data_IF_787352350747
#
_entry.id   IF_787352350747
#
_cell.length_a   1.000
_cell.length_b   1.000
_cell.length_c   1.000
_cell.angle_alpha   90.00
_cell.angle_beta   90.00
_cell.angle_gamma   90.00
#
_symmetry.space_group_name_H-M   'P 1'
#
loop_
_entity.id
_entity.type
_entity.pdbx_description
1 polymer ?
#
# COMPACT_ATOMS: atom_id res chain seq x y z
N UNK A 1 -21.12 -12.63 8.57
CA UNK A 1 -20.14 -13.69 9.28
C UNK A 1 -19.75 -13.04 10.69
N UNK A 2 -18.85 -14.11 11.54
CA UNK A 2 -17.96 -13.52 12.98
C UNK A 2 -16.91 -13.46 12.17
N UNK A 3 -16.18 -12.52 12.48
CA UNK A 3 -14.57 -12.14 11.88
C UNK A 3 -14.16 -13.45 12.80
N UNK A 4 -13.27 -14.39 12.42
CA UNK A 4 -12.08 -15.41 12.61
C UNK A 4 -11.02 -14.95 12.32
N UNK A 5 -10.08 -14.22 13.89
CA UNK A 5 -8.60 -14.04 13.55
C UNK A 5 -7.43 -15.13 13.89
N UNK A 6 -7.85 -16.24 13.72
CA UNK A 6 -6.86 -17.35 13.55
C UNK A 6 -6.83 -17.31 12.01
N UNK A 7 -7.86 -17.40 11.51
CA UNK A 7 -8.55 -17.77 9.93
C UNK A 7 -7.73 -16.75 9.28
N UNK A 8 -8.38 -15.42 9.65
CA UNK A 8 -7.41 -14.19 9.20
C UNK A 8 -5.92 -14.09 8.87
N UNK A 9 -5.31 -14.96 9.77
CA UNK A 9 -3.74 -14.76 10.11
C UNK A 9 -3.25 -15.86 9.04
N UNK A 10 -3.64 -17.04 9.16
CA UNK A 10 -3.28 -17.87 8.53
C UNK A 10 -3.38 -18.13 6.78
N UNK A 11 -4.77 -17.10 6.20
CA UNK A 11 -4.99 -16.74 5.29
C UNK A 11 -3.33 -15.95 4.61
N UNK A 12 -3.20 -14.37 5.25
CA UNK A 12 -2.16 -13.87 5.23
C UNK A 12 -1.09 -14.52 5.30
N UNK A 13 -0.82 -15.24 6.11
CA UNK A 13 0.52 -16.24 6.11
C UNK A 13 0.63 -16.82 4.64
N UNK A 14 -0.35 -17.76 4.56
CA UNK A 14 -0.47 -18.53 3.03
C UNK A 14 0.02 -17.54 1.73
N UNK A 15 -0.66 -16.09 1.82
CA UNK A 15 -0.15 -15.35 0.68
C UNK A 15 0.95 -14.86 0.33
N UNK A 16 1.67 -14.76 1.77
CA UNK A 16 3.64 -14.85 1.90
C UNK A 16 3.73 -15.78 1.26
N UNK A 17 3.43 -16.86 2.04
CA UNK A 17 4.01 -17.92 0.99
C UNK A 17 3.90 -18.18 -0.11
N UNK A 18 3.03 -18.11 -0.87
CA UNK A 18 2.33 -17.66 -2.42
C UNK A 18 2.73 -16.96 -3.42
N UNK A 19 3.31 -15.65 -2.38
CA UNK A 19 3.92 -14.62 -3.72
C UNK A 19 2.73 -13.59 -3.93
N UNK A 20 1.65 -13.87 -3.01
CA UNK A 20 0.66 -12.63 -3.34
C UNK A 20 0.66 -11.40 -3.91
N UNK A 21 1.59 -10.99 -2.57
CA UNK A 21 1.90 -9.65 -2.62
C UNK A 21 2.47 -9.08 -3.85
N UNK A 22 2.98 -10.07 -4.08
CA UNK A 22 4.33 -9.33 -5.52
C UNK A 22 3.32 -9.15 -6.67
N UNK A 23 2.10 -10.29 -6.84
CA UNK A 23 1.39 -10.37 -7.81
C UNK A 23 0.80 -9.68 -7.89
N UNK A 24 -0.32 -8.91 -6.98
CA UNK A 24 -0.87 -7.47 -6.47
C UNK A 24 -0.18 -6.68 -6.77
N UNK A 25 1.14 -6.30 -6.22
CA UNK A 25 1.74 -4.99 -6.51
C UNK A 25 2.09 -4.62 -8.02
N UNK A 26 2.55 -6.07 -8.87
CA UNK A 26 2.83 -6.15 -10.20
C UNK A 26 1.47 -5.59 -11.14
N UNK A 27 0.21 -6.00 -10.51
CA UNK A 27 -0.94 -5.64 -10.95
C UNK A 27 -1.41 -4.62 -11.14
N UNK A 28 -1.07 -3.83 -9.52
CA UNK A 28 -1.34 -2.35 -9.42
C UNK A 28 -0.52 -1.36 -10.80
N UNK A 29 1.28 -1.66 -10.46
CA UNK A 29 1.90 -1.12 -11.30
C UNK A 29 1.69 -1.34 -12.80
N UNK A 30 0.83 -2.30 -13.33
CA UNK A 30 0.47 -2.75 -14.74
C UNK A 30 -0.18 -1.93 -15.07
N UNK A 31 -1.19 -1.47 -14.43
CA UNK A 31 -2.13 -0.80 -14.66
C UNK A 31 -2.57 0.79 -14.38
N UNK A 32 -1.02 1.11 -13.98
CA UNK A 32 -0.56 2.53 -13.71
C UNK A 32 0.71 3.25 -14.13
N UNK A 33 0.47 3.22 -15.61
CA UNK A 33 1.91 3.47 -16.81
C UNK A 33 3.40 4.45 -16.16
N UNK A 34 2.93 5.41 -15.35
CA UNK A 34 3.01 6.15 -14.72
C UNK A 34 4.08 5.72 -13.45
N UNK A 35 3.73 4.69 -13.07
CA UNK A 35 4.64 4.10 -11.93
C UNK A 35 5.90 3.36 -12.34
N UNK A 36 5.54 2.65 -13.68
CA UNK A 36 6.35 1.58 -14.49
C UNK A 36 7.57 1.88 -14.18
N UNK A 37 7.74 3.40 -14.65
CA UNK A 37 9.27 4.03 -15.14
C UNK A 37 9.59 4.83 -13.46
N UNK A 38 9.32 4.35 -12.17
CA UNK A 38 9.91 4.81 -10.99
C UNK A 38 10.23 3.61 -9.99
N UNK A 39 11.71 2.81 -11.05
CA UNK A 39 12.03 2.02 -10.13
C UNK A 39 12.59 2.34 -8.61
N UNK A 40 12.99 3.88 -8.61
CA UNK A 40 13.85 4.08 -7.40
C UNK A 40 12.52 4.06 -6.08
N UNK A 41 11.39 4.26 -6.15
CA UNK A 41 9.96 4.41 -5.26
C UNK A 41 10.43 2.76 -5.04
N UNK A 42 10.41 2.31 -3.73
CA UNK A 42 10.31 0.98 -3.13
C UNK A 42 8.49 0.63 -2.90
N UNK A 43 7.91 0.67 -3.60
CA UNK A 43 6.80 0.13 -3.88
C UNK A 43 6.39 -0.88 -3.46
N UNK A 44 7.39 -2.19 -3.89
CA UNK A 44 7.19 -3.49 -3.48
C UNK A 44 7.49 -3.75 -1.62
N UNK A 45 8.81 -2.69 -1.14
CA UNK A 45 8.98 -2.91 0.41
C UNK A 45 7.77 -2.34 1.14
N UNK A 46 7.32 -1.01 0.29
CA UNK A 46 5.58 -0.90 1.39
C UNK A 46 4.81 -1.82 0.75
N UNK A 47 4.44 -2.07 -0.14
CA UNK A 47 3.31 -3.55 0.02
C UNK A 47 3.62 -4.95 0.98
N UNK A 48 4.82 -5.16 1.43
CA UNK A 48 4.95 -6.09 2.17
C UNK A 48 5.06 -5.10 3.72
N UNK A 49 5.51 -4.30 4.33
CA UNK A 49 5.42 -3.51 4.94
C UNK A 49 3.51 -3.38 5.61
N UNK A 50 3.13 -3.30 4.75
CA UNK A 50 1.17 -3.19 4.58
C UNK A 50 1.00 -4.78 5.07
N UNK A 51 1.63 -5.77 4.50
CA UNK A 51 1.25 -7.05 5.20
C UNK A 51 1.48 -7.02 6.16
N UNK A 52 2.12 -6.89 6.62
CA UNK A 52 3.43 -6.91 7.91
C UNK A 52 2.34 -5.79 9.05
N UNK A 53 1.41 -4.83 8.59
CA UNK A 53 0.89 -3.97 9.18
C UNK A 53 -0.55 -4.56 9.51
N UNK A 54 -1.23 -5.42 8.44
CA UNK A 54 -2.37 -6.01 8.83
C UNK A 54 -2.18 -7.14 10.08
N UNK A 55 -1.45 -7.71 9.31
CA UNK A 55 -1.04 -9.46 10.18
C UNK A 55 -0.55 -8.53 12.10
N UNK A 56 0.43 -7.46 12.05
CA UNK A 56 -0.01 -6.69 13.30
C UNK A 56 -1.27 -6.25 14.03
N UNK A 57 -2.32 -6.02 12.99
CA UNK A 57 -4.03 -5.24 13.09
C UNK A 57 -4.64 -6.32 13.58
N UNK A 58 -4.49 -7.83 13.12
CA UNK A 58 -5.05 -9.08 13.51
C UNK A 58 -4.76 -9.13 14.56
N UNK A 59 -3.68 -9.70 15.00
CA UNK A 59 -3.02 -10.14 16.10
C UNK A 59 -3.48 -8.88 17.71
N UNK A 60 -3.19 -7.79 17.33
CA UNK A 60 -2.94 -7.10 18.90
C UNK A 60 -4.17 -5.83 18.93
N UNK A 61 -4.85 -5.60 17.78
CA UNK A 61 -6.58 -4.83 17.48
C UNK A 61 -7.68 -5.86 17.72
N UNK A 62 -8.30 -5.66 18.48
CA UNK A 62 -9.88 -5.93 18.56
C UNK A 62 -10.87 -5.27 17.23
N UNK A 63 -10.17 -5.85 16.25
CA UNK A 63 -11.36 -5.64 14.96
C UNK A 63 -12.48 -6.83 15.59
N UNK A 64 -13.51 -6.35 14.82
CA UNK A 64 -14.78 -7.16 15.30
C UNK A 64 -15.30 -7.76 13.41
N UNK A 65 -14.91 -7.36 12.91
CA UNK A 65 -14.65 -7.31 11.57
C UNK A 65 -13.74 -7.32 10.34
N UNK A 66 -14.20 -7.92 9.20
CA UNK A 66 -13.25 -7.48 8.19
C UNK A 66 -12.89 -5.96 7.61
N UNK A 67 -14.29 -5.58 7.35
CA UNK A 67 -14.23 -4.15 7.09
C UNK A 67 -13.80 -3.09 8.39
N UNK A 68 -13.98 -3.50 9.69
CA UNK A 68 -13.27 -2.51 10.91
C UNK A 68 -11.81 -2.82 10.62
N UNK A 69 -11.11 -4.17 10.15
CA UNK A 69 -9.81 -4.32 9.95
C UNK A 69 -9.26 -3.50 8.79
N UNK A 70 -9.82 -3.47 7.89
CA UNK A 70 -9.60 -2.69 6.65
C UNK A 70 -9.43 -1.42 6.98
N UNK A 71 -10.51 -0.84 7.37
CA UNK A 71 -10.55 0.70 8.01
C UNK A 71 -9.50 1.06 8.88
N UNK A 72 -9.07 0.44 9.58
CA UNK A 72 -7.80 0.69 10.66
C UNK A 72 -6.29 0.14 9.72
N UNK A 73 -5.94 -0.47 8.88
CA UNK A 73 -5.16 -0.41 8.35
C UNK A 73 -4.93 1.21 7.50
N UNK A 74 -6.11 0.75 6.79
CA UNK A 74 -5.85 2.16 6.18
C UNK A 74 -5.95 3.40 7.13
N UNK A 75 -6.33 3.77 7.81
CA UNK A 75 -6.17 5.08 9.02
C UNK A 75 -4.91 5.17 9.35
N UNK A 76 -4.08 3.88 8.89
CA UNK A 76 -2.35 3.77 9.21
C UNK A 76 -1.71 4.21 7.61
N UNK A 77 -2.09 4.33 6.72
CA UNK A 77 -1.41 4.09 5.29
C UNK A 77 -0.38 5.61 5.48
N UNK A 78 -0.72 6.20 5.64
CA UNK A 78 0.16 7.78 5.96
C UNK A 78 1.15 7.41 6.04
N UNK A 79 0.80 6.90 7.30
CA UNK A 79 2.38 6.55 7.79
C UNK A 79 3.19 5.75 7.51
N UNK A 80 2.56 4.53 6.63
CA UNK A 80 3.58 3.45 6.22
C UNK A 80 4.37 4.37 4.84
N UNK A 81 3.56 5.31 4.35
CA UNK A 81 3.88 5.87 3.01
C UNK A 81 5.29 6.68 3.97
N UNK A 82 4.98 7.63 4.79
CA UNK A 82 6.34 8.18 5.38
C UNK A 82 7.42 7.41 5.53
N UNK A 83 7.35 6.35 6.41
CA UNK A 83 8.59 5.36 6.98
C UNK A 83 9.44 5.13 5.70
N UNK A 84 8.53 5.07 4.81
CA UNK A 84 9.34 4.33 3.32
C UNK A 84 10.04 5.66 2.00
N UNK A 85 9.71 6.90 2.06
CA UNK A 85 10.09 7.73 1.83
C UNK A 85 11.63 7.76 1.45
N UNK A 86 12.57 7.90 0.49
CA UNK A 86 14.38 8.13 0.46
C UNK A 86 14.32 9.03 1.31
N UNK A 87 15.29 8.79 2.04
CA UNK A 87 16.14 9.80 3.27
C UNK A 87 17.17 10.51 2.92
N UNK A 88 17.97 9.55 1.36
CA UNK A 88 18.92 10.40 1.41
C UNK A 88 18.74 11.06 0.18
N UNK A 89 19.61 12.01 -0.37
CA UNK A 89 19.18 12.81 -1.29
C UNK A 89 19.77 12.44 -2.80
N UNK A 90 20.59 11.52 -2.79
CA UNK A 90 21.14 10.66 -3.97
C UNK A 90 19.66 9.88 -4.64
N UNK A 91 19.23 9.13 -3.49
CA UNK A 91 17.89 8.47 -4.17
C UNK A 91 16.91 9.00 -4.31
N UNK A 92 16.52 10.40 -3.77
CA UNK A 92 15.89 11.22 -4.18
C UNK A 92 15.64 11.40 -5.67
N UNK A 93 17.05 11.50 -6.14
CA UNK A 93 17.60 12.23 -7.12
C UNK A 93 17.14 11.52 -8.34
N UNK A 94 17.44 10.25 -8.03
CA UNK A 94 16.67 8.71 -9.03
C UNK A 94 15.17 9.60 -9.83
N UNK A 95 15.07 9.01 -10.43
CA UNK A 95 14.23 9.69 -11.64
C UNK A 95 13.48 10.82 -11.09
N UNK A 96 14.02 11.72 -10.93
CA UNK A 96 14.09 13.15 -10.39
C UNK A 96 12.72 14.26 -11.59
N UNK A 97 13.28 13.90 -12.66
CA UNK A 97 12.28 14.56 -13.73
C UNK A 97 10.48 13.48 -13.79
N UNK A 98 10.73 12.33 -13.79
CA UNK A 98 9.69 11.57 -13.74
C UNK A 98 8.72 11.63 -12.42
N UNK A 99 9.53 11.77 -11.28
CA UNK A 99 8.98 12.17 -10.07
C UNK A 99 8.51 13.56 -9.74
N UNK A 100 8.51 14.25 -10.52
CA UNK A 100 8.49 16.20 -10.88
C UNK A 100 7.29 15.76 -11.99
N UNK A 101 7.55 15.33 -13.04
CA UNK A 101 6.05 15.50 -13.87
C UNK A 101 4.70 14.39 -12.94
N UNK A 102 5.09 13.47 -12.42
CA UNK A 102 4.00 12.70 -11.59
C UNK A 102 3.16 13.67 -10.73
N UNK A 103 4.01 14.41 -9.57
CA UNK A 103 3.17 15.71 -8.36
C UNK A 103 2.91 16.71 -9.07
N UNK A 104 3.17 17.35 -10.47
CA UNK A 104 2.75 18.08 -11.11
C UNK A 104 1.52 18.02 -12.03
N UNK A 105 1.11 16.52 -12.65
CA UNK A 105 -0.23 15.78 -13.56
C UNK A 105 -0.93 15.76 -12.47
N UNK A 106 -0.66 14.92 -11.09
CA UNK A 106 -1.61 14.08 -10.30
C UNK A 106 -1.93 14.96 -9.30
N UNK A 107 -0.84 15.49 -8.43
CA UNK A 107 -0.83 16.16 -7.11
C UNK A 107 -0.50 17.92 -7.42
N UNK A 108 -1.12 18.77 -8.21
CA UNK A 108 -0.66 20.08 -8.49
C UNK A 108 -1.52 21.01 -7.27
N UNK A 109 -1.74 20.21 -6.72
CA UNK A 109 -2.79 21.14 -5.20
C UNK A 109 -1.43 21.40 -4.57
N UNK A 110 -0.41 20.54 -4.03
CA UNK A 110 0.88 20.64 -3.47
C UNK A 110 1.57 22.00 -3.86
N UNK A 111 1.33 22.20 -5.04
CA UNK A 111 1.61 23.89 -5.51
C UNK A 111 0.87 24.92 -5.52
N UNK A 112 -0.30 24.94 -4.76
CA UNK A 112 -1.14 25.85 -4.59
C UNK A 112 -0.72 26.60 -3.30
N UNK A 113 -0.18 26.23 -2.46
CA UNK A 113 0.64 27.24 -1.61
C UNK A 113 1.92 28.38 -1.84
N UNK A 114 1.62 29.44 -1.33
CA UNK A 114 3.24 30.62 -2.00
C UNK A 114 4.27 30.39 -0.80
N UNK A 115 4.14 29.12 -0.31
CA UNK A 115 5.58 28.58 0.18
C UNK A 115 6.61 28.01 -0.99
N UNK A 116 7.70 28.94 -0.80
CA UNK A 116 8.56 28.52 -1.84
C UNK A 116 9.34 27.36 -1.11
N UNK A 117 9.36 25.95 -2.41
CA UNK A 117 10.01 24.99 -2.17
C UNK A 117 11.29 24.37 -2.40
N UNK A 118 12.19 23.52 -2.06
CA UNK A 118 13.38 23.63 -2.49
C UNK A 118 12.88 21.91 -3.34
N UNK A 119 14.09 21.71 -4.16
CA UNK A 119 13.68 20.71 -4.99
C UNK A 119 13.56 19.24 -4.25
N UNK A 120 14.03 19.18 -3.11
CA UNK A 120 14.03 17.83 -2.36
C UNK A 120 12.99 18.00 -1.89
N UNK A 121 12.24 19.11 -1.17
CA UNK A 121 11.32 18.84 -0.35
C UNK A 121 9.80 18.02 -1.60
N UNK A 122 10.22 19.14 -3.06
CA UNK A 122 8.98 18.76 -3.62
C UNK A 122 9.69 17.32 -4.54
N UNK A 123 10.71 16.53 -4.16
CA UNK A 123 10.69 14.97 -4.82
C UNK A 123 10.58 14.52 -3.43
N UNK A 124 10.70 14.59 -1.87
CA UNK A 124 9.96 14.21 -1.15
C UNK A 124 8.71 13.96 -0.78
N UNK A 125 8.33 14.85 -1.21
CA UNK A 125 6.57 14.84 -1.81
C UNK A 125 5.77 14.25 -2.47
N UNK A 126 6.69 14.08 -3.61
CA UNK A 126 6.77 13.25 -5.12
C UNK A 126 5.99 11.70 -4.68
N UNK A 127 7.40 11.11 -3.95
CA UNK A 127 7.67 9.75 -3.37
C UNK A 127 6.19 9.76 -2.40
N UNK A 128 6.02 10.56 -1.80
CA UNK A 128 5.02 10.51 -0.69
C UNK A 128 3.81 9.92 -1.76
N UNK A 129 3.10 11.33 -2.51
CA UNK A 129 1.99 10.62 -3.51
C UNK A 129 1.83 9.72 -4.02
N UNK A 130 3.23 9.09 -5.07
CA UNK A 130 3.09 8.00 -5.50
C UNK A 130 3.01 6.63 -4.71
N UNK A 131 3.75 6.61 -3.41
CA UNK A 131 3.40 5.34 -2.75
C UNK A 131 1.94 5.90 -1.97
N UNK A 132 1.74 7.04 -1.72
CA UNK A 132 0.40 7.29 -1.00
C UNK A 132 -1.02 6.75 -2.74
N UNK A 133 -0.74 7.01 -3.56
CA UNK A 133 -1.41 6.76 -4.75
C UNK A 133 -1.59 5.15 -5.26
N UNK A 134 -0.44 4.53 -4.80
CA UNK A 134 -0.30 3.08 -4.69
C UNK A 134 -1.05 2.15 -3.78
N UNK A 135 -1.05 2.52 -2.45
CA UNK A 135 -1.33 2.03 -1.69
C UNK A 135 -3.20 1.84 -1.57
N UNK A 136 -3.34 3.56 -1.94
CA UNK A 136 -5.02 3.06 -2.31
C UNK A 136 -5.00 2.18 -3.09
N UNK A 137 -4.92 2.23 -4.35
CA UNK A 137 -5.05 0.84 -5.36
C UNK A 137 -4.94 -0.44 -4.80
N UNK A 138 -3.38 -0.20 -3.96
CA UNK A 138 -3.33 -1.93 -3.58
C UNK A 138 -4.12 -2.09 -2.48
N UNK A 139 -4.44 -1.04 -1.38
CA UNK A 139 -5.33 -1.45 -0.31
C UNK A 139 -6.85 -2.40 -1.07
N UNK A 140 -7.57 -1.23 -2.29
CA UNK A 140 -8.63 -1.74 -2.90
C UNK A 140 -8.39 -3.19 -3.30
N UNK A 141 -7.64 -3.25 -3.94
CA UNK A 141 -7.20 -4.70 -4.49
C UNK A 141 -7.01 -5.85 -3.66
N UNK A 142 -5.80 -5.65 -2.54
CA UNK A 142 -5.86 -6.49 -1.73
C UNK A 142 -7.66 -6.63 -0.54
N UNK A 143 -8.00 -5.85 -0.38
CA UNK A 143 -9.00 -5.80 0.38
C UNK A 143 -10.09 -6.80 -0.46
N UNK A 144 -10.48 -6.92 -1.59
CA UNK A 144 -11.50 -7.29 -2.49
C UNK A 144 -10.75 -8.67 -3.15
N UNK A 145 -9.85 -9.19 -2.64
CA UNK A 145 -8.95 -10.40 -3.00
C UNK A 145 -9.17 -11.03 -1.80
N UNK A 146 -8.87 -10.54 -0.83
CA UNK A 146 -8.69 -11.30 0.67
C UNK A 146 -10.29 -11.55 1.10
N UNK A 147 -11.20 -10.55 1.14
CA UNK A 147 -12.37 -10.64 1.31
C UNK A 147 -13.12 -11.87 1.01
N UNK A 148 -12.82 -11.83 -0.91
CA UNK A 148 -13.59 -13.05 -1.62
C UNK A 148 -12.82 -14.53 -0.96
N UNK A 149 -11.12 -14.79 -0.75
CA UNK A 149 -10.68 -15.81 -0.53
C UNK A 149 -11.03 -16.00 1.60
N UNK A 150 -11.24 -15.33 2.02
CA UNK A 150 -11.52 -15.52 3.11
C UNK A 150 -13.74 -15.98 3.24
N UNK A 151 -14.40 -15.71 2.40
CA UNK A 151 -15.52 -16.34 2.43
C UNK A 151 -14.87 -18.00 1.97
N UNK A 152 -14.58 -18.00 0.59
CA UNK A 152 -14.82 -18.85 0.11
C UNK A 152 -14.11 -20.20 1.22
N UNK A 153 -12.93 -19.96 2.45
CA UNK A 153 -12.66 -20.62 3.25
C UNK A 153 -13.10 -20.99 4.31
N UNK A 154 -14.10 -20.20 4.90
CA UNK A 154 -15.69 -20.21 5.63
C UNK A 154 -16.53 -21.35 5.68
N UNK A 155 -16.87 -21.26 3.73
CA UNK A 155 -17.71 -21.93 3.29
C UNK A 155 -17.41 -23.28 2.93
N UNK A 156 -16.07 -23.60 2.53
CA UNK A 156 -15.81 -25.02 2.76
C UNK A 156 -15.30 -25.27 4.09
N UNK A 157 -15.39 -25.00 4.98
CA UNK A 157 -15.33 -25.55 6.77
C UNK A 157 -16.80 -25.91 6.68
N UNK A 158 -18.10 -24.97 6.19
CA UNK A 158 -18.97 -25.40 6.46
C UNK A 158 -19.88 -26.59 6.15
N UNK A 159 -19.15 -27.21 5.54
CA UNK A 159 -19.66 -28.17 4.40
C UNK A 159 -18.95 -29.34 4.35
N UNK A 160 -17.69 -29.27 5.89
CA UNK A 160 -16.99 -30.80 6.01
C UNK A 160 -17.81 -31.04 7.29
#
# INVERSE_FOLDING_TARGET
MNFNKEKALDLLNKWDEQNKINQITEKVIKVNDELISLNSVSLIDVAYEYLEHIQYMVKEKEANSLEELFDLVWDNTSILTECNINIYNHDLQEEAFEKLNYIFENHNEYFQNEIKKDVYAVLRAAEYYIMDDFLYEFHNEFQNQFEKEYELENDKEMTL
#
